data_IF_732943197678
#
_entry.id   IF_732943197678
#
_cell.length_a   1.000
_cell.length_b   1.000
_cell.length_c   1.000
_cell.angle_alpha   90.00
_cell.angle_beta   90.00
_cell.angle_gamma   90.00
#
_symmetry.space_group_name_H-M   'P 1'
#
loop_
_entity.id
_entity.type
_entity.pdbx_description
1 polymer ?
#
# COMPACT_ATOMS: atom_id res chain seq x y z
N UNK A 1 -18.98 -10.68 8.49
CA UNK A 1 -18.68 -11.83 8.00
C UNK A 1 -20.36 -12.54 7.64
N UNK A 2 -20.95 -13.18 6.42
CA UNK A 2 -22.39 -13.42 6.33
C UNK A 2 -22.08 -14.87 6.88
N UNK A 3 -23.00 -15.21 8.02
CA UNK A 3 -22.93 -16.25 9.07
C UNK A 3 -23.04 -17.44 8.04
N UNK A 4 -23.56 -17.29 7.11
CA UNK A 4 -24.21 -18.37 5.85
C UNK A 4 -23.01 -18.19 4.39
N UNK A 5 -21.99 -17.73 4.42
CA UNK A 5 -21.39 -17.66 3.20
C UNK A 5 -20.20 -18.78 3.53
N UNK A 6 -20.37 -19.59 2.09
CA UNK A 6 -19.69 -20.32 1.75
C UNK A 6 -17.80 -20.67 1.92
N UNK A 7 -17.53 -19.31 2.25
CA UNK A 7 -16.13 -18.57 1.88
C UNK A 7 -15.79 -18.26 4.02
N UNK A 8 -14.32 -18.70 3.81
CA UNK A 8 -14.08 -18.36 5.48
C UNK A 8 -13.32 -16.80 5.24
N UNK A 9 -12.33 -16.98 6.58
CA UNK A 9 -11.82 -15.35 6.52
C UNK A 9 -10.19 -15.36 5.94
N UNK A 10 -9.56 -16.88 5.97
CA UNK A 10 -8.35 -16.99 4.99
C UNK A 10 -8.53 -16.93 3.64
N UNK A 11 -7.66 -16.07 3.18
CA UNK A 11 -7.60 -15.55 1.60
C UNK A 11 -6.08 -14.93 1.39
N UNK A 12 -5.59 -15.44 0.17
CA UNK A 12 -4.63 -15.21 -0.38
C UNK A 12 -4.99 -14.99 -1.74
N UNK A 13 -4.37 -13.16 -2.32
CA UNK A 13 -4.69 -13.11 -4.01
C UNK A 13 -3.13 -12.78 -4.68
N UNK A 14 -2.99 -13.26 -5.88
CA UNK A 14 -1.95 -12.82 -6.42
C UNK A 14 -2.42 -12.47 -7.77
N UNK A 15 -1.74 -11.38 -8.36
CA UNK A 15 -2.14 -10.84 -9.81
C UNK A 15 -0.51 -10.65 -10.18
N UNK A 16 -0.50 -10.90 -11.54
CA UNK A 16 0.77 -10.84 -12.22
C UNK A 16 0.17 -9.83 -13.39
N UNK A 17 1.28 -8.93 -13.56
CA UNK A 17 0.76 -7.83 -14.37
C UNK A 17 1.66 -8.01 -16.01
N UNK A 18 1.24 -7.66 -17.15
CA UNK A 18 1.96 -7.26 -18.03
C UNK A 18 2.19 -5.47 -18.23
N UNK A 19 3.83 -5.23 -18.45
CA UNK A 19 4.25 -3.60 -18.59
C UNK A 19 4.67 -3.61 -20.32
N UNK A 20 4.07 -2.83 -20.84
CA UNK A 20 5.03 -1.70 -22.13
C UNK A 20 6.49 -1.38 -21.79
N UNK A 21 6.50 -1.26 -22.50
CA UNK A 21 8.93 -0.56 -22.72
C UNK A 21 8.57 0.38 -21.93
N UNK A 22 7.66 1.69 -21.81
CA UNK A 22 7.47 2.39 -20.96
C UNK A 22 7.18 2.29 -19.36
N UNK A 23 7.05 1.00 -18.69
CA UNK A 23 6.64 0.86 -17.49
C UNK A 23 5.30 1.12 -17.45
N UNK A 24 4.26 0.97 -17.55
CA UNK A 24 3.14 0.87 -17.76
C UNK A 24 2.32 -0.18 -17.35
N UNK A 25 1.37 -0.45 -16.96
CA UNK A 25 0.40 -1.84 -16.63
C UNK A 25 -0.29 -1.95 -18.11
N UNK A 26 -0.32 -3.03 -18.66
CA UNK A 26 -1.56 -2.99 -19.86
C UNK A 26 -2.11 -3.99 -19.72
N UNK A 27 -2.13 -5.27 -18.69
CA UNK A 27 -3.13 -5.90 -18.23
C UNK A 27 -2.98 -6.67 -17.31
N UNK A 28 -3.73 -8.27 -16.94
CA UNK A 28 -3.53 -9.30 -16.20
C UNK A 28 -2.79 -10.16 -16.84
N UNK A 29 -2.09 -11.04 -16.85
CA UNK A 29 -1.27 -12.26 -17.12
C UNK A 29 -1.79 -13.52 -16.57
N UNK A 30 -1.95 -13.23 -15.51
CA UNK A 30 -2.76 -14.58 -14.88
C UNK A 30 -2.99 -14.00 -13.13
N UNK A 31 -3.95 -14.64 -12.54
CA UNK A 31 -4.59 -14.27 -11.12
C UNK A 31 -4.22 -15.63 -10.59
N UNK A 32 -4.32 -15.48 -9.17
CA UNK A 32 -4.32 -16.80 -8.36
C UNK A 32 -5.26 -15.83 -7.20
N UNK A 33 -6.47 -16.74 -6.88
CA UNK A 33 -6.73 -16.73 -5.57
C UNK A 33 -7.35 -18.22 -4.50
N UNK A 34 -6.34 -18.09 -3.55
CA UNK A 34 -6.77 -19.13 -2.99
C UNK A 34 -7.37 -18.53 -1.80
N UNK A 35 -8.98 -18.88 -1.85
CA UNK A 35 -9.65 -18.15 -0.59
C UNK A 35 -10.18 -19.89 0.61
N UNK A 36 -9.91 -19.61 1.55
CA UNK A 36 -10.69 -20.82 2.67
C UNK A 36 -12.38 -20.82 2.50
N UNK A 37 -12.44 -22.03 2.54
CA UNK A 37 -14.54 -22.26 2.46
C UNK A 37 -14.44 -23.32 3.31
N UNK A 38 -15.98 -23.60 3.38
CA UNK A 38 -17.03 -24.76 3.98
C UNK A 38 -16.52 -26.13 2.88
N UNK A 39 -16.51 -27.36 4.08
CA UNK A 39 -15.66 -28.45 4.00
C UNK A 39 -17.22 -28.72 2.73
N UNK A 40 -18.42 -28.51 2.66
CA UNK A 40 -19.06 -28.83 1.68
C UNK A 40 -18.94 -28.34 0.49
N UNK A 41 -18.35 -27.28 -0.35
CA UNK A 41 -18.47 -26.41 -1.19
C UNK A 41 -17.56 -27.27 -2.34
N UNK A 42 -17.70 -27.43 -2.99
CA UNK A 42 -17.10 -27.62 -4.38
C UNK A 42 -16.16 -26.55 -5.25
N UNK A 43 -15.15 -27.07 -5.87
CA UNK A 43 -14.59 -26.07 -6.69
C UNK A 43 -14.72 -25.35 -7.54
N UNK A 44 -16.36 -25.72 -8.48
CA UNK A 44 -17.16 -25.16 -9.53
C UNK A 44 -17.72 -23.84 -8.53
N UNK A 45 -18.37 -24.38 -7.06
CA UNK A 45 -19.47 -23.36 -6.11
C UNK A 45 -18.00 -21.84 -6.26
N UNK A 46 -17.18 -22.25 -5.65
CA UNK A 46 -16.23 -21.58 -5.36
C UNK A 46 -15.86 -20.57 -6.35
N UNK A 47 -15.29 -21.32 -7.67
CA UNK A 47 -15.13 -20.42 -9.01
C UNK A 47 -16.03 -19.52 -9.27
N UNK A 48 -17.34 -20.26 -9.21
CA UNK A 48 -18.34 -19.47 -9.72
C UNK A 48 -18.84 -17.89 -8.65
N UNK A 49 -18.61 -18.22 -7.45
CA UNK A 49 -18.62 -17.03 -6.76
C UNK A 49 -17.63 -15.95 -7.07
N UNK A 50 -16.74 -16.35 -6.80
CA UNK A 50 -15.03 -15.38 -6.67
C UNK A 50 -14.81 -14.97 -8.33
N UNK A 51 -14.96 -15.67 -9.64
CA UNK A 51 -14.76 -15.20 -10.79
C UNK A 51 -16.03 -13.81 -10.84
N UNK A 52 -17.05 -13.67 -10.93
CA UNK A 52 -17.65 -12.08 -10.91
C UNK A 52 -16.78 -11.05 -9.96
N UNK A 53 -16.96 -11.18 -8.88
CA UNK A 53 -16.09 -10.44 -8.08
C UNK A 53 -14.60 -10.52 -8.48
N UNK A 54 -13.68 -10.82 -9.11
CA UNK A 54 -12.54 -10.65 -9.35
C UNK A 54 -12.81 -9.69 -10.88
N UNK A 55 -13.85 -10.04 -12.06
CA UNK A 55 -14.11 -9.31 -13.11
C UNK A 55 -14.51 -8.00 -12.92
N UNK A 56 -15.15 -7.48 -11.75
CA UNK A 56 -15.50 -6.23 -11.29
C UNK A 56 -14.54 -5.53 -10.24
N UNK A 57 -13.62 -6.07 -9.72
CA UNK A 57 -12.59 -5.50 -9.27
C UNK A 57 -11.88 -4.85 -10.49
N UNK A 58 -11.00 -5.76 -11.48
CA UNK A 58 -10.23 -5.39 -12.46
C UNK A 58 -10.80 -4.55 -13.87
N UNK A 59 -9.93 -3.49 -14.30
CA UNK A 59 -9.91 -2.65 -15.28
C UNK A 59 -10.74 -3.83 -16.83
N UNK A 60 -11.57 -2.70 -17.26
CA UNK A 60 -11.71 -3.36 -18.91
C UNK A 60 -11.13 -4.25 -19.53
N UNK A 61 -11.31 -5.41 -20.00
CA UNK A 61 -10.51 -6.26 -20.76
C UNK A 61 -8.82 -6.94 -19.78
N UNK A 62 -8.78 -6.38 -18.81
CA UNK A 62 -7.94 -7.17 -17.83
C UNK A 62 -8.02 -8.92 -17.32
N UNK A 63 -9.28 -9.06 -17.45
CA UNK A 63 -10.04 -9.96 -17.06
C UNK A 63 -9.15 -11.63 -17.70
N UNK A 64 -8.51 -12.22 -17.50
CA UNK A 64 -7.91 -13.74 -17.68
C UNK A 64 -8.59 -14.45 -17.94
N UNK A 65 -8.36 -15.64 -19.38
CA UNK A 65 -8.76 -16.67 -19.75
C UNK A 65 -9.03 -17.87 -18.34
N UNK A 66 -9.66 -18.98 -18.67
CA UNK A 66 -9.83 -19.89 -18.03
C UNK A 66 -8.77 -20.31 -17.30
N UNK A 67 -7.66 -20.84 -17.95
CA UNK A 67 -6.57 -21.59 -18.08
C UNK A 67 -5.75 -20.97 -17.43
N UNK A 68 -5.61 -19.35 -16.57
CA UNK A 68 -4.83 -17.88 -16.44
C UNK A 68 -5.30 -17.79 -15.09
N UNK A 69 -7.00 -18.18 -14.64
CA UNK A 69 -7.31 -18.06 -12.91
C UNK A 69 -7.30 -19.19 -12.84
N UNK A 70 -6.83 -19.20 -11.86
CA UNK A 70 -6.23 -20.67 -10.74
C UNK A 70 -7.29 -19.93 -9.47
N UNK A 71 -8.15 -20.34 -9.33
CA UNK A 71 -8.93 -20.77 -7.94
C UNK A 71 -8.60 -21.80 -6.91
N UNK A 72 -8.22 -21.70 -5.99
CA UNK A 72 -7.89 -23.06 -5.45
C UNK A 72 -6.80 -24.00 -5.77
N UNK A 73 -5.75 -23.51 -6.39
CA UNK A 73 -4.91 -24.85 -7.16
C UNK A 73 -4.77 -25.86 -6.72
N UNK A 74 -4.13 -25.62 -5.10
CA UNK A 74 -4.41 -26.66 -4.35
C UNK A 74 -4.95 -28.07 -3.70
N UNK A 75 -6.60 -27.45 -4.64
CA UNK A 75 -7.41 -28.16 -3.84
C UNK A 75 -8.41 -27.56 -2.35
N UNK A 76 -8.51 -28.05 -1.74
CA UNK A 76 -9.97 -27.49 -0.60
C UNK A 76 -8.49 -26.93 0.30
N UNK A 77 -9.57 -25.73 0.92
CA UNK A 77 -8.54 -24.81 1.69
C UNK A 77 -9.87 -24.81 2.68
N UNK A 78 -10.08 -25.74 4.09
CA UNK A 78 -11.42 -25.73 4.64
C UNK A 78 -10.42 -25.48 6.06
N UNK A 79 -9.26 -25.78 6.55
CA UNK A 79 -8.93 -25.21 7.68
C UNK A 79 -7.76 -24.46 7.67
N UNK A 80 -8.20 -23.09 7.78
CA UNK A 80 -7.15 -21.41 7.85
C UNK A 80 -7.13 -21.05 8.94
N UNK A 81 -6.57 -19.60 8.60
CA UNK A 81 -6.40 -18.60 10.33
C UNK A 81 -5.42 -19.44 10.62
N UNK A 82 -5.20 -19.02 12.16
CA UNK A 82 -4.45 -19.25 13.40
C UNK A 82 -4.31 -20.86 13.75
N UNK A 83 -5.21 -21.85 13.42
CA UNK A 83 -5.11 -23.44 13.26
C UNK A 83 -4.04 -23.64 12.35
N UNK A 84 -4.42 -22.86 11.08
CA UNK A 84 -3.47 -23.42 10.43
C UNK A 84 -2.04 -23.14 9.81
N UNK A 85 -1.47 -22.14 10.51
CA UNK A 85 -0.33 -21.16 10.67
C UNK A 85 -0.33 -20.26 11.50
N UNK A 86 0.45 -19.87 12.14
CA UNK A 86 1.22 -19.08 13.25
C UNK A 86 1.32 -17.75 12.84
N UNK A 87 0.43 -16.52 13.25
CA UNK A 87 0.78 -15.58 12.88
C UNK A 87 1.22 -14.75 13.37
N UNK A 88 2.23 -13.67 12.87
CA UNK A 88 2.97 -12.77 13.66
C UNK A 88 2.96 -11.33 12.96
N UNK A 89 2.81 -10.41 14.08
CA UNK A 89 2.79 -8.83 13.61
C UNK A 89 4.17 -8.57 12.66
N UNK A 90 3.88 -7.79 11.84
CA UNK A 90 5.04 -7.58 10.94
C UNK A 90 5.39 -8.81 9.60
N UNK A 91 4.47 -9.29 9.70
CA UNK A 91 5.77 -10.37 8.67
C UNK A 91 4.69 -10.31 7.23
N UNK A 92 4.12 -9.14 7.26
CA UNK A 92 3.61 -8.62 5.77
C UNK A 92 3.80 -7.54 5.25
N UNK A 93 5.26 -6.96 5.51
CA UNK A 93 5.31 -5.02 5.34
C UNK A 93 5.57 -5.09 3.57
N UNK A 94 5.60 -6.28 2.94
CA UNK A 94 5.49 -6.02 1.47
C UNK A 94 4.57 -5.48 0.89
N UNK A 95 2.73 -6.33 1.70
CA UNK A 95 1.95 -6.38 1.36
C UNK A 95 1.25 -5.01 1.96
N UNK A 96 1.94 -4.92 3.34
CA UNK A 96 1.45 -3.40 3.89
C UNK A 96 2.03 -2.08 3.26
N UNK A 97 2.79 -2.38 2.11
CA UNK A 97 3.37 -1.03 1.48
C UNK A 97 2.93 -1.22 -0.13
N UNK A 98 4.36 -1.50 -0.93
CA UNK A 98 4.18 -1.12 -2.19
C UNK A 98 4.02 -2.66 -3.33
N UNK A 99 3.88 -3.64 -2.34
CA UNK A 99 3.71 -5.19 -3.41
C UNK A 99 5.26 -5.16 -4.07
N UNK A 100 5.72 -4.55 -3.78
CA UNK A 100 7.40 -4.70 -4.29
C UNK A 100 8.42 -3.54 -5.70
N UNK A 101 6.79 -2.94 -5.42
CA UNK A 101 7.23 -1.73 -6.49
C UNK A 101 8.50 -0.83 -6.40
N UNK A 102 8.66 -0.36 -5.03
CA UNK A 102 9.75 0.07 -4.56
C UNK A 102 10.45 -0.68 -3.24
N UNK A 103 11.64 0.37 -3.08
CA UNK A 103 12.54 -0.59 -1.57
C UNK A 103 11.57 0.00 -0.66
N UNK A 104 12.21 -1.19 0.62
CA UNK A 104 11.30 -0.99 2.06
C UNK A 104 12.16 -1.17 3.18
N UNK A 105 12.68 -0.26 3.91
CA UNK A 105 13.45 0.15 5.03
C UNK A 105 13.30 -1.06 6.21
N UNK A 106 12.69 -1.97 6.06
CA UNK A 106 12.71 -2.85 6.90
C UNK A 106 11.29 -2.73 7.78
N UNK A 107 11.33 -1.96 8.23
CA UNK A 107 10.74 -1.56 9.87
C UNK A 107 8.80 -2.04 9.50
N UNK A 108 8.46 -3.00 10.60
CA UNK A 108 6.83 -2.73 10.40
C UNK A 108 6.21 -1.83 10.98
N UNK A 109 5.04 -1.22 11.05
CA UNK A 109 3.91 -0.63 11.05
C UNK A 109 2.87 -1.08 12.53
N UNK A 110 2.25 -2.02 12.11
CA UNK A 110 1.43 -2.51 13.06
C UNK A 110 1.45 -2.71 14.26
N UNK A 111 1.30 -2.54 15.58
CA UNK A 111 1.71 -2.71 16.96
C UNK A 111 2.95 -1.55 17.37
N UNK A 112 3.17 -0.01 16.32
CA UNK A 112 3.47 0.95 16.93
C UNK A 112 2.83 1.78 17.08
N UNK A 113 3.31 2.50 18.28
CA UNK A 113 2.39 4.47 18.26
C UNK A 113 3.24 5.15 17.20
N UNK A 114 2.87 6.59 16.77
CA UNK A 114 3.68 7.33 15.88
C UNK A 114 4.67 7.80 16.15
N UNK A 115 5.38 7.61 17.56
CA UNK A 115 6.37 8.41 17.68
C UNK A 115 7.49 7.71 16.82
N UNK A 116 7.59 6.26 16.50
CA UNK A 116 8.22 5.18 15.86
C UNK A 116 8.22 5.71 14.67
N UNK A 117 9.73 6.16 14.31
CA UNK A 117 10.09 6.17 12.71
C UNK A 117 9.43 5.41 11.55
N UNK A 118 9.63 3.99 12.32
CA UNK A 118 9.35 3.17 11.17
C UNK A 118 8.14 3.20 10.67
N UNK A 119 6.95 3.88 11.58
CA UNK A 119 5.79 4.32 10.78
C UNK A 119 5.79 5.47 10.20
N UNK A 120 5.80 6.16 11.31
CA UNK A 120 5.45 7.88 10.97
C UNK A 120 6.11 8.61 9.97
N UNK A 121 7.57 7.52 9.80
CA UNK A 121 8.20 8.37 8.45
C UNK A 121 7.83 7.71 7.27
N UNK A 122 7.59 6.59 7.16
CA UNK A 122 6.97 6.18 5.97
C UNK A 122 5.65 6.42 5.53
N UNK A 123 5.35 6.76 6.75
CA UNK A 123 3.82 7.25 5.72
C UNK A 123 3.83 8.99 5.48
N UNK A 124 5.07 9.68 6.02
CA UNK A 124 5.38 10.67 5.61
C UNK A 124 6.21 10.63 4.21
N UNK A 125 6.87 9.94 3.93
CA UNK A 125 7.22 9.31 2.28
C UNK A 125 6.46 9.44 1.53
N UNK A 126 5.51 8.50 1.87
CA UNK A 126 4.29 8.05 0.95
C UNK A 126 3.70 9.54 0.75
N UNK A 127 3.02 10.40 1.95
CA UNK A 127 2.59 11.80 1.84
C UNK A 127 3.33 12.39 1.09
N UNK A 128 4.80 12.44 0.84
CA UNK A 128 5.53 13.37 0.10
C UNK A 128 5.35 13.42 -1.21
N UNK A 129 5.80 12.15 -1.25
CA UNK A 129 6.47 11.27 -2.88
C UNK A 129 4.46 11.49 -3.60
N UNK A 130 3.27 11.25 -3.04
CA UNK A 130 1.98 11.20 -3.67
C UNK A 130 1.54 13.06 -3.92
N UNK A 131 2.24 13.91 -3.09
CA UNK A 131 1.92 14.91 -3.24
C UNK A 131 2.70 15.60 -4.48
N UNK A 132 4.13 15.26 -4.71
CA UNK A 132 4.98 15.25 -5.47
C UNK A 132 4.57 14.68 -7.24
N UNK A 133 3.64 13.73 -6.70
CA UNK A 133 3.00 13.42 -8.12
C UNK A 133 2.05 14.15 -8.73
N UNK A 134 1.01 14.52 -7.75
CA UNK A 134 -0.36 14.87 -7.55
C UNK A 134 0.36 16.53 -7.80
N UNK A 135 1.13 17.45 -7.69
CA UNK A 135 1.47 18.14 -8.21
C UNK A 135 2.16 18.61 -9.40
N UNK A 136 2.34 17.27 -10.39
CA UNK A 136 2.52 16.83 -11.90
C UNK A 136 4.28 17.06 -11.75
N UNK A 137 4.91 17.10 -10.86
CA UNK A 137 6.41 17.57 -10.81
C UNK A 137 7.16 16.13 -11.27
N UNK A 138 6.49 14.97 -11.28
CA UNK A 138 6.55 13.84 -11.84
C UNK A 138 5.84 12.83 -11.82
N UNK A 139 6.03 11.53 -12.84
CA UNK A 139 5.34 11.03 -13.05
C UNK A 139 4.91 10.23 -12.05
N UNK A 140 6.69 9.52 -11.45
CA UNK A 140 7.01 8.82 -10.43
C UNK A 140 7.90 9.10 -9.92
N UNK A 141 7.77 8.91 -8.32
CA UNK A 141 8.63 9.30 -7.29
C UNK A 141 9.13 8.26 -5.98
N UNK A 142 10.44 7.97 -5.66
CA UNK A 142 10.46 7.12 -4.54
C UNK A 142 11.12 8.03 -3.57
N UNK A 143 11.04 8.23 -2.13
CA UNK A 143 11.52 9.07 -1.30
C UNK A 143 12.05 8.09 -0.72
N UNK A 144 13.38 8.41 0.02
CA UNK A 144 13.83 7.45 0.86
C UNK A 144 14.14 8.73 2.33
N UNK A 145 13.75 8.64 3.49
CA UNK A 145 14.26 9.01 4.76
C UNK A 145 14.63 8.41 5.77
N UNK A 146 16.27 8.77 6.47
CA UNK A 146 16.91 7.73 7.45
C UNK A 146 17.02 8.61 8.82
N UNK A 147 16.93 8.03 9.85
CA UNK A 147 16.96 8.74 11.14
C UNK A 147 18.01 8.00 12.13
N UNK A 148 19.22 8.55 12.50
CA UNK A 148 19.91 8.50 13.73
C UNK A 148 19.22 8.35 15.09
N UNK A 149 19.18 7.76 15.96
CA UNK A 149 18.30 7.37 16.90
C UNK A 149 18.99 8.61 17.77
N UNK A 150 17.66 8.75 18.76
CA UNK A 150 18.55 10.68 19.59
C UNK A 150 18.09 11.62 18.76
N UNK A 151 18.37 11.60 17.06
CA UNK A 151 18.76 12.77 16.40
C UNK A 151 16.83 13.28 15.88
N UNK A 152 16.76 14.31 15.85
CA UNK A 152 15.20 14.71 15.69
C UNK A 152 15.07 14.81 14.37
N UNK A 153 16.10 15.61 13.40
CA UNK A 153 16.11 15.81 12.45
C UNK A 153 16.47 14.53 11.19
N UNK A 154 15.93 14.38 10.40
CA UNK A 154 16.75 13.30 9.29
C UNK A 154 18.40 13.46 9.32
N UNK A 155 18.83 12.15 9.12
CA UNK A 155 19.80 12.16 8.80
C UNK A 155 20.53 11.98 6.53
N UNK A 156 19.04 11.61 6.16
CA UNK A 156 18.97 11.90 4.59
C UNK A 156 17.87 11.90 4.58
N UNK A 157 17.46 12.81 3.69
CA UNK A 157 16.39 12.73 2.39
C UNK A 157 16.55 12.81 1.14
N UNK A 158 16.33 11.60 0.61
CA UNK A 158 16.56 11.38 -0.78
C UNK A 158 15.48 10.81 -1.67
N UNK A 159 15.21 12.02 -3.23
CA UNK A 159 14.51 11.67 -4.12
C UNK A 159 14.46 11.35 -5.28
N UNK A 160 13.99 10.68 -5.59
CA UNK A 160 14.16 9.79 -6.99
C UNK A 160 13.09 9.94 -7.99
N UNK A 161 12.74 10.33 -9.11
CA UNK A 161 11.73 10.73 -9.51
C UNK A 161 11.98 9.95 -11.03
N UNK A 162 12.55 8.92 -11.24
CA UNK A 162 13.09 7.76 -11.96
C UNK A 162 12.64 8.24 -13.63
N UNK A 163 13.77 9.51 -13.37
CA UNK A 163 13.95 9.94 -14.47
C UNK A 163 12.05 10.75 -15.50
N UNK A 164 11.68 10.76 -14.48
CA UNK A 164 10.09 11.64 -14.96
C UNK A 164 9.76 12.99 -14.48
N UNK A 165 11.14 13.24 -13.82
CA UNK A 165 10.95 14.79 -13.13
C UNK A 165 11.14 16.12 -14.16
N UNK A 166 10.57 17.09 -13.47
CA UNK A 166 10.23 18.62 -14.53
C UNK A 166 11.15 19.03 -13.58
N UNK A 167 11.76 18.92 -12.64
CA UNK A 167 12.71 19.18 -11.61
C UNK A 167 13.69 18.64 -11.35
N UNK A 168 15.03 18.92 -10.45
CA UNK A 168 16.41 18.20 -10.48
C UNK A 168 15.98 17.54 -9.27
N UNK A 169 16.51 16.23 -8.94
CA UNK A 169 15.62 15.25 -7.56
C UNK A 169 16.27 16.55 -6.26
N UNK A 170 17.66 17.12 -6.58
CA UNK A 170 18.16 17.97 -5.03
C UNK A 170 17.20 19.13 -4.95
N UNK A 171 16.65 19.89 -6.09
CA UNK A 171 15.88 20.99 -5.74
C UNK A 171 14.35 20.53 -5.29
N UNK A 172 13.86 19.18 -5.82
CA UNK A 172 13.07 19.04 -4.97
C UNK A 172 13.22 18.30 -3.44
N UNK A 173 14.22 17.70 -3.08
CA UNK A 173 15.02 17.57 -1.77
C UNK A 173 14.48 18.41 -0.77
N UNK A 174 15.04 19.60 -1.48
CA UNK A 174 15.31 20.67 -0.67
C UNK A 174 13.36 21.61 -0.05
N UNK A 175 12.99 21.59 -1.31
CA UNK A 175 11.36 21.87 -1.48
C UNK A 175 10.65 21.08 -0.51
N UNK A 176 10.82 20.01 -0.33
CA UNK A 176 9.87 18.95 0.07
C UNK A 176 10.37 19.25 1.91
N UNK A 177 11.73 19.42 2.40
CA UNK A 177 11.66 19.90 3.90
C UNK A 177 11.30 21.36 4.09
N UNK A 178 11.19 22.30 2.97
CA UNK A 178 11.00 23.52 3.24
C UNK A 178 9.35 23.65 3.25
N UNK A 179 8.70 22.26 2.83
CA UNK A 179 7.34 22.38 3.17
C UNK A 179 6.80 21.41 4.26
N UNK A 180 7.48 20.39 4.34
CA UNK A 180 7.16 19.68 5.19
C UNK A 180 8.46 19.71 6.44
N UNK A 181 8.88 20.13 7.63
CA UNK A 181 9.82 19.60 8.20
C UNK A 181 9.88 18.35 8.97
N UNK A 182 10.82 17.18 8.61
CA UNK A 182 10.46 15.94 8.77
C UNK A 182 11.10 15.44 10.20
N UNK A 183 10.91 16.60 11.17
CA UNK A 183 11.06 15.92 12.70
C UNK A 183 9.79 14.62 12.70
N UNK A 184 10.15 13.79 14.13
CA UNK A 184 8.90 13.05 14.22
C UNK A 184 8.32 13.49 14.82
N UNK A 185 7.91 14.97 15.30
CA UNK A 185 7.21 15.81 15.99
C UNK A 185 6.08 16.59 15.00
N UNK A 186 7.00 17.21 13.96
CA UNK A 186 6.44 17.71 13.00
C UNK A 186 5.64 17.17 11.74
N UNK A 187 6.17 15.85 11.68
CA UNK A 187 5.21 14.94 11.19
C UNK A 187 4.30 14.35 12.08
N UNK A 188 3.82 14.16 12.94
CA UNK A 188 2.87 13.82 13.81
C UNK A 188 2.05 14.90 13.92
N UNK A 189 2.32 15.99 13.86
CA UNK A 189 1.14 16.86 13.95
C UNK A 189 0.74 17.47 12.82
N UNK A 190 1.70 17.38 11.41
CA UNK A 190 1.32 17.74 10.38
C UNK A 190 0.04 16.88 10.03
N UNK A 191 -0.01 15.01 10.00
CA UNK A 191 -0.77 14.55 9.69
C UNK A 191 -1.67 13.93 10.74
N UNK A 192 -1.80 14.83 11.87
CA UNK A 192 -2.50 14.48 13.12
C UNK A 192 -2.93 12.83 13.64
N UNK A 193 -1.50 12.48 13.85
CA UNK A 193 -1.33 10.93 13.85
C UNK A 193 -1.22 10.35 15.24
N UNK A 194 -1.66 11.08 16.40
CA UNK A 194 -1.69 11.68 17.74
C UNK A 194 -3.24 11.10 18.08
N UNK A 195 -4.00 9.99 17.44
CA UNK A 195 -5.57 9.98 17.20
C UNK A 195 -5.71 8.08 17.01
N UNK A 196 -6.58 7.16 17.73
CA UNK A 196 -6.78 5.83 16.86
C UNK A 196 -7.44 5.51 15.95
N UNK A 197 -6.49 6.22 15.02
CA UNK A 197 -6.87 5.90 13.82
C UNK A 197 -6.31 4.66 13.15
N UNK A 198 -5.75 3.71 13.54
CA UNK A 198 -4.61 2.47 12.83
C UNK A 198 -5.09 1.35 12.70
N UNK A 199 -6.93 0.94 13.25
CA UNK A 199 -7.15 -0.19 13.20
C UNK A 199 -7.45 -0.90 11.79
N UNK A 200 -8.13 0.34 10.69
CA UNK A 200 -8.41 0.08 9.23
C UNK A 200 -7.33 -0.19 8.33
N UNK A 201 -5.55 0.17 9.04
CA UNK A 201 -4.98 0.09 7.97
C UNK A 201 -3.99 -1.27 8.50
N UNK A 202 -4.73 -1.79 8.70
CA UNK A 202 -3.91 -3.06 9.67
C UNK A 202 -3.91 -4.37 8.68
N UNK A 203 -5.08 -4.05 7.51
CA UNK A 203 -5.23 -4.84 6.19
C UNK A 203 -5.36 -4.35 5.36
N UNK A 204 -5.42 -4.76 4.19
CA UNK A 204 -5.27 -4.43 3.00
C UNK A 204 -4.84 -3.22 2.20
N UNK A 205 -3.43 -3.10 3.25
CA UNK A 205 -2.70 -1.68 3.03
C UNK A 205 -2.49 -0.75 3.51
N UNK A 206 -1.46 -0.10 3.88
CA UNK A 206 -1.53 1.06 4.48
C UNK A 206 -1.50 2.48 3.61
N UNK A 207 -1.34 2.19 2.41
CA UNK A 207 -1.05 3.35 1.28
C UNK A 207 -1.91 3.07 0.37
N UNK A 208 -2.63 3.97 -0.63
CA UNK A 208 -3.77 3.71 -1.92
C UNK A 208 -4.57 3.62 -1.64
N UNK A 209 -5.05 3.89 -0.31
CA UNK A 209 -6.71 4.47 0.32
C UNK A 209 -7.01 5.79 0.17
N UNK A 210 -8.56 6.08 0.10
CA UNK A 210 -8.80 7.25 0.18
C UNK A 210 -8.39 7.80 1.58
N UNK A 211 -8.34 9.59 1.66
CA UNK A 211 -8.08 9.79 3.24
C UNK A 211 -9.72 10.24 3.42
N UNK A 212 -9.91 9.98 5.28
CA UNK A 212 -10.66 9.96 6.08
C UNK A 212 -11.77 8.96 5.68
N UNK A 213 -11.71 7.89 4.76
CA UNK A 213 -12.60 6.77 4.21
C UNK A 213 -13.14 5.82 5.44
N UNK A 214 -12.39 5.64 6.38
CA UNK A 214 -12.53 4.54 7.47
C UNK A 214 -12.85 5.75 8.76
N UNK A 215 -13.11 6.83 8.67
CA UNK A 215 -13.75 8.17 9.61
C UNK A 215 -12.78 9.33 9.55
N UNK A 216 -13.01 10.50 10.06
CA UNK A 216 -12.01 11.25 10.57
C UNK A 216 -10.68 11.05 10.73
N UNK A 217 -9.67 11.72 10.19
CA UNK A 217 -8.09 11.48 10.40
C UNK A 217 -7.43 10.05 9.86
N UNK A 218 -8.02 9.09 9.28
CA UNK A 218 -7.62 7.69 8.99
C UNK A 218 -6.97 8.04 7.64
N UNK A 219 -6.06 7.45 7.44
CA UNK A 219 -5.61 7.69 5.84
C UNK A 219 -4.89 8.77 5.62
N UNK A 220 -4.72 10.29 6.56
CA UNK A 220 -4.31 11.34 6.43
C UNK A 220 -3.18 11.69 5.23
N UNK A 221 -2.03 10.36 5.44
CA UNK A 221 -0.84 10.52 4.32
C UNK A 221 -0.99 10.57 3.02
N UNK A 222 -2.60 10.54 2.55
CA UNK A 222 -2.93 10.19 1.19
C UNK A 222 -3.24 11.35 0.71
N UNK A 223 -3.45 12.45 1.56
CA UNK A 223 -4.24 13.74 1.17
C UNK A 223 -2.94 14.43 -0.27
N UNK A 224 -3.25 15.03 -0.74
CA UNK A 224 -2.28 15.92 -1.54
C UNK A 224 -2.55 17.43 -1.59
N UNK A 225 -2.79 17.65 -0.50
CA UNK A 225 -2.88 19.28 0.02
C UNK A 225 -1.77 20.01 -0.05
N UNK A 226 -0.40 19.56 -0.15
CA UNK A 226 0.92 19.72 0.28
C UNK A 226 1.16 20.02 -1.45
N UNK A 227 0.45 20.37 -2.59
CA UNK A 227 1.15 19.91 -4.40
C UNK A 227 1.04 21.36 -4.67
N UNK A 228 0.12 22.48 -4.08
CA UNK A 228 0.35 23.76 -4.10
C UNK A 228 1.46 24.12 -3.84
N UNK A 229 1.81 24.01 -2.72
CA UNK A 229 2.85 24.58 -1.70
C UNK A 229 4.14 24.02 -2.23
N UNK A 230 4.19 22.56 -2.80
CA UNK A 230 5.19 22.36 -3.53
C UNK A 230 5.82 22.98 -4.78
N UNK A 231 5.28 22.95 -5.57
CA UNK A 231 4.72 23.85 -6.87
C UNK A 231 5.59 25.35 -6.72
N UNK A 232 4.78 25.56 -5.54
CA UNK A 232 5.27 27.25 -5.38
C UNK A 232 6.75 26.92 -4.62
N UNK A 233 7.39 26.17 -4.49
CA UNK A 233 8.73 26.13 -3.51
C UNK A 233 10.01 25.26 -4.42
N UNK A 234 9.63 25.02 -5.92
CA UNK A 234 10.50 24.67 -7.08
C UNK A 234 10.96 25.57 -7.98
#
# INVERSE_FOLDING_TARGET
>A
ADADSILGPDSKSQITLVYDDEGRPTGAHKIVLSTQHAASASQADIRKLVTPVIADILPDGWMVGADDLLVNPTGNFVIGGPDGDAGLTGRKIIVDTYGGAAPHGGGAFSGKDPTKVDRSAAYAARYLAKNVVAAGLADRCTIQLAYAIGVAEPVSVYANTHGTGKVADNALEAALVACMPLTPRNIRDQLGLNRAIYAPSAAYGHFGRTAGEAGPGTFSWEATDLADRLTAAV
#
